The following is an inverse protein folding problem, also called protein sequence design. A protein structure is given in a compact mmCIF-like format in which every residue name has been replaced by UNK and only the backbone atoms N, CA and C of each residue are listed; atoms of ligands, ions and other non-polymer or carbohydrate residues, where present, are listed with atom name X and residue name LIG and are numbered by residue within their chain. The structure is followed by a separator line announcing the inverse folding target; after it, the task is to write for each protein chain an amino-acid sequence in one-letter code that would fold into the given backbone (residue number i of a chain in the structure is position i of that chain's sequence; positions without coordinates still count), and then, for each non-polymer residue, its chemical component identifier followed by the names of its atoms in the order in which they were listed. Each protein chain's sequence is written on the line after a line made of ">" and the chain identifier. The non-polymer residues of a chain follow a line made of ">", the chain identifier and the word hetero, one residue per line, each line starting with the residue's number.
data_IF_518344925000
#
_entry.id   IF_518344925000
#
_cell.length_a   1.000
_cell.length_b   1.000
_cell.length_c   1.000
_cell.angle_alpha   90.00
_cell.angle_beta   90.00
_cell.angle_gamma   90.00
#
_symmetry.space_group_name_H-M   'P 1'
#
loop_
_entity.id
_entity.type
_entity.pdbx_description
1 polymer ?
#
# COMPACT_ATOMS: atom_id res chain seq x y z
N UNK A 1 4.50 18.91 -18.33
CA UNK A 1 5.81 19.31 -17.08
C UNK A 1 5.60 19.06 -15.85
N UNK A 2 5.36 18.41 -14.60
CA UNK A 2 5.46 18.55 -13.47
C UNK A 2 6.03 18.98 -13.04
N UNK A 3 5.87 20.13 -12.14
CA UNK A 3 6.98 20.95 -11.35
C UNK A 3 6.80 20.66 -9.83
N UNK A 4 6.77 19.96 -9.49
CA UNK A 4 6.74 19.04 -8.82
C UNK A 4 7.88 17.89 -8.42
N UNK A 5 8.63 18.29 -7.37
CA UNK A 5 9.81 17.39 -7.33
C UNK A 5 9.22 16.00 -7.00
N UNK A 6 8.08 15.71 -6.12
CA UNK A 6 7.84 14.31 -5.88
C UNK A 6 7.26 13.80 -7.00
N UNK A 7 7.34 14.44 -8.53
CA UNK A 7 6.64 13.76 -9.43
C UNK A 7 7.65 14.13 -10.87
N UNK A 8 8.88 13.95 -10.49
CA UNK A 8 9.95 13.84 -11.30
C UNK A 8 10.58 12.36 -11.71
N UNK A 9 9.89 11.46 -12.61
CA UNK A 9 10.09 10.50 -12.88
C UNK A 9 11.75 9.93 -13.31
N UNK A 10 12.72 11.30 -13.65
CA UNK A 10 13.72 11.14 -13.81
C UNK A 10 14.80 11.73 -12.53
N UNK A 11 14.49 11.49 -11.93
CA UNK A 11 14.53 11.79 -10.30
C UNK A 11 15.01 10.77 -9.37
N UNK A 12 16.14 10.42 -8.62
CA UNK A 12 15.82 9.22 -7.23
C UNK A 12 15.16 8.89 -6.35
N UNK A 13 14.46 8.12 -5.38
CA UNK A 13 13.84 8.60 -4.12
C UNK A 13 14.07 7.62 -3.93
N UNK A 14 13.53 7.46 -2.10
CA UNK A 14 13.85 6.70 -1.28
C UNK A 14 12.10 6.56 -1.09
N UNK A 15 12.57 5.19 -0.44
CA UNK A 15 11.08 4.81 0.60
C UNK A 15 11.25 5.34 2.17
N UNK A 16 10.51 6.11 2.51
CA UNK A 16 10.94 5.90 4.13
C UNK A 16 9.89 5.51 4.71
N UNK A 17 9.75 4.21 5.73
CA UNK A 17 9.11 4.24 7.13
C UNK A 17 9.23 5.11 7.74
N UNK A 18 8.37 5.53 9.18
CA UNK A 18 8.16 5.84 10.25
C UNK A 18 7.76 5.04 11.13
N UNK A 19 8.07 4.97 12.52
CA UNK A 19 7.96 3.87 13.52
C UNK A 19 6.53 3.48 13.70
N UNK A 20 5.75 4.14 13.03
CA UNK A 20 4.24 3.49 13.08
C UNK A 20 3.93 2.12 11.84
N UNK A 21 5.11 2.59 10.99
CA UNK A 21 5.03 1.69 10.05
C UNK A 21 4.44 2.22 8.44
N UNK A 22 4.42 3.34 8.62
CA UNK A 22 3.68 4.10 7.56
C UNK A 22 4.69 4.07 6.28
N UNK A 23 4.57 4.08 4.95
CA UNK A 23 5.68 4.27 4.21
C UNK A 23 5.57 5.90 3.44
N UNK A 24 6.60 6.44 2.64
CA UNK A 24 6.29 7.79 2.19
C UNK A 24 7.20 7.75 1.14
N UNK A 25 7.05 8.18 0.07
CA UNK A 25 7.90 8.81 -1.10
C UNK A 25 8.53 9.76 -0.59
N UNK A 26 10.38 9.80 -0.43
CA UNK A 26 10.94 11.05 -0.12
C UNK A 26 12.29 11.13 -1.17
N UNK A 27 11.92 12.49 -2.01
CA UNK A 27 13.11 12.62 -2.88
C UNK A 27 14.60 12.39 -2.15
N UNK A 28 15.64 12.34 -3.22
CA UNK A 28 16.86 11.72 -2.69
C UNK A 28 17.94 12.97 -2.93
N UNK A 29 17.54 14.26 -3.04
CA UNK A 29 18.10 15.43 -2.66
C UNK A 29 17.59 16.20 -1.89
N UNK A 30 16.67 15.65 -0.78
CA UNK A 30 16.03 16.30 -0.02
C UNK A 30 16.51 15.44 1.52
N UNK A 31 16.98 16.43 2.53
CA UNK A 31 17.27 15.52 3.80
C UNK A 31 16.17 14.82 4.53
N UNK A 32 16.63 13.56 4.78
CA UNK A 32 15.01 12.83 5.77
C UNK A 32 15.10 13.62 6.89
N UNK A 33 13.60 13.82 7.62
CA UNK A 33 13.21 13.99 8.63
C UNK A 33 13.52 13.03 9.69
N UNK A 34 13.72 13.62 10.97
CA UNK A 34 13.82 13.20 11.95
C UNK A 34 13.19 12.14 12.70
N UNK A 35 13.06 10.61 13.11
CA UNK A 35 11.80 9.75 13.34
C UNK A 35 11.43 9.28 11.51
N UNK A 36 11.81 9.08 10.77
CA UNK A 36 11.89 8.44 9.48
C UNK A 36 13.44 8.22 9.44
N UNK A 37 12.93 6.57 8.18
CA UNK A 37 13.84 5.85 8.20
C UNK A 37 13.71 5.09 6.75
N UNK A 38 14.99 5.35 6.26
CA UNK A 38 15.13 4.95 4.85
C UNK A 38 15.14 3.27 4.57
N UNK A 39 14.31 2.78 4.02
CA UNK A 39 13.84 1.06 4.02
C UNK A 39 14.56 1.06 2.63
N UNK A 40 13.81 1.79 1.17
CA UNK A 40 14.61 1.19 0.02
C UNK A 40 15.24 2.67 -0.79
N UNK A 41 15.89 2.54 -2.17
CA UNK A 41 16.11 3.17 -2.52
C UNK A 41 17.93 3.54 -2.68
N UNK A 42 18.51 4.68 -2.96
CA UNK A 42 18.35 5.80 -4.13
C UNK A 42 18.16 4.79 -5.35
N UNK A 43 16.65 4.75 -6.13
CA UNK A 43 15.93 4.15 -7.15
C UNK A 43 15.19 5.17 -7.09
N UNK A 44 14.95 4.77 -9.03
CA UNK A 44 14.05 5.25 -9.59
C UNK A 44 12.68 5.24 -9.06
N UNK A 45 11.70 6.30 -9.69
CA UNK A 45 10.44 6.54 -8.74
C UNK A 45 9.32 5.38 -8.70
N UNK A 46 9.56 4.24 -9.93
CA UNK A 46 8.82 3.44 -10.40
C UNK A 46 9.38 1.81 -9.32
N UNK A 47 10.43 1.86 -9.33
CA UNK A 47 11.04 0.70 -8.20
C UNK A 47 10.79 1.40 -6.93
N UNK A 48 10.72 2.44 -6.46
CA UNK A 48 10.14 2.49 -5.35
C UNK A 48 8.91 2.60 -4.92
N UNK A 49 8.08 2.57 -5.85
CA UNK A 49 6.48 2.72 -5.61
C UNK A 49 6.33 0.87 -5.54
N UNK A 50 6.85 0.60 -6.67
CA UNK A 50 6.68 -1.52 -6.55
C UNK A 50 7.20 -1.87 -5.43
N UNK A 51 8.31 -1.25 -4.83
CA UNK A 51 8.72 -1.53 -3.40
C UNK A 51 7.69 -1.36 -2.73
N UNK A 52 6.99 -0.34 -2.43
CA UNK A 52 5.69 0.28 -1.64
C UNK A 52 4.43 -0.42 -1.82
N UNK A 53 4.43 -1.07 -3.38
CA UNK A 53 3.11 -1.71 -3.58
C UNK A 53 3.33 -3.50 -3.07
N UNK A 54 4.30 -3.92 -2.92
CA UNK A 54 4.91 -5.44 -2.94
C UNK A 54 5.33 -5.09 -1.32
N UNK A 55 5.40 -3.98 -0.53
CA UNK A 55 5.97 -3.96 1.29
C UNK A 55 4.43 -3.71 1.87
N UNK A 56 3.81 -2.22 1.49
CA UNK A 56 2.84 -2.09 2.22
C UNK A 56 1.16 -3.01 1.41
N UNK A 57 1.22 -3.77 1.59
CA UNK A 57 0.61 -4.98 1.23
C UNK A 57 -0.80 -5.12 2.33
N UNK A 58 -0.89 -4.33 3.08
CA UNK A 58 -2.26 -4.45 3.98
C UNK A 58 -2.59 -2.58 4.11
N UNK A 59 -3.25 -2.12 3.19
CA UNK A 59 -3.74 -0.44 2.91
C UNK A 59 -5.11 -0.68 3.72
N UNK A 60 -5.69 -1.25 4.90
CA UNK A 60 -6.73 -1.45 5.81
C UNK A 60 -6.34 -1.12 7.06
N UNK A 61 -6.96 0.13 7.25
CA UNK A 61 -6.73 0.59 9.07
C UNK A 61 -7.14 -0.29 9.67
N UNK A 62 -6.32 -1.07 10.18
CA UNK A 62 -6.37 -1.79 11.86
C UNK A 62 -8.32 -2.06 12.50
N UNK A 63 -8.78 -1.14 12.24
CA UNK A 63 -10.44 -0.44 12.65
C UNK A 63 -10.86 -1.89 11.46
N UNK A 64 -10.25 -2.04 9.79
CA UNK A 64 -11.56 -3.21 9.07
C UNK A 64 -11.61 -3.96 8.75
N UNK A 65 -9.79 -4.66 9.19
CA UNK A 65 -9.86 -5.98 9.77
C UNK A 65 -10.73 -6.62 10.80
N UNK A 66 -10.84 -5.88 11.52
CA UNK A 66 -11.53 -6.63 12.83
C UNK A 66 -13.50 -6.91 12.23
N UNK A 67 -13.99 -6.05 11.50
CA UNK A 67 -15.20 -6.03 10.91
C UNK A 67 -15.43 -7.12 9.80
N UNK A 68 -14.56 -7.42 8.82
CA UNK A 68 -14.74 -7.95 7.95
C UNK A 68 -14.66 -9.51 8.28
N UNK A 69 -14.28 -10.20 9.55
CA UNK A 69 -13.92 -11.19 10.28
C UNK A 69 -15.52 -11.73 11.02
N UNK A 70 -16.15 -10.88 10.86
CA UNK A 70 -17.43 -10.34 11.31
C UNK A 70 -18.71 -10.84 9.89
N UNK A 71 -18.32 -10.84 9.14
CA UNK A 71 -19.30 -10.85 7.89
C UNK A 71 -18.66 -12.07 6.26
N UNK A 72 -18.71 -13.27 6.77
CA UNK A 72 -18.81 -14.13 6.06
C UNK A 72 -20.30 -14.99 5.95
N UNK A 73 -20.80 -14.31 4.76
CA UNK A 73 -21.90 -15.23 4.54
C UNK A 73 -21.91 -16.68 3.96
N UNK A 74 -22.64 -17.67 5.05
CA UNK A 74 -22.45 -18.92 4.53
C UNK A 74 -23.18 -19.20 3.47
N UNK A 75 -22.85 -20.25 2.42
CA UNK A 75 -22.82 -20.81 1.44
C UNK A 75 -24.27 -20.59 0.96
N UNK A 76 -24.36 -19.78 -0.80
CA UNK A 76 -25.49 -20.02 -1.26
C UNK A 76 -25.52 -21.68 -1.60
N UNK A 77 -25.98 -22.88 -0.83
CA UNK A 77 -27.06 -23.76 -1.49
C UNK A 77 -27.81 -23.37 -2.83
N UNK A 78 -27.81 -23.92 -3.98
CA UNK A 78 -28.31 -23.79 -5.08
C UNK A 78 -28.93 -24.55 -5.17
N UNK A 79 -30.64 -24.12 -4.50
CA UNK A 79 -31.81 -24.82 -4.78
C UNK A 79 -32.26 -25.03 -6.13
N UNK A 80 -32.37 -26.15 -6.42
CA UNK A 80 -32.63 -26.99 -7.96
C UNK A 80 -33.62 -27.41 -7.37
N UNK A 81 -34.94 -27.62 -6.90
CA UNK A 81 -35.95 -28.72 -6.92
C UNK A 81 -37.24 -27.65 -7.51
N UNK A 82 -37.78 -28.51 -8.64
CA UNK A 82 -39.38 -28.52 -8.69
C UNK A 82 -39.93 -29.80 -8.80
N UNK A 83 -40.39 -30.74 -7.95
CA UNK A 83 -41.70 -31.07 -7.95
C UNK A 83 -42.17 -32.15 -8.75
N UNK A 84 -41.73 -33.50 -8.83
CA UNK A 84 -42.98 -34.69 -8.58
C UNK A 84 -44.14 -34.65 -9.96
N UNK A 85 -43.93 -35.39 -10.92
CA UNK A 85 -45.30 -36.43 -10.94
C UNK A 85 -45.04 -37.58 -11.31
#
# INVERSE_FOLDING_TARGET
>A
MSTNPFDDESGSFFVLVNDEGQHSLWPSFAAVPAGWTVVHGEESRQSCLDYVEANWTDLRPRSLVAQMAAHAPAGVAGSDTPAKR
#
